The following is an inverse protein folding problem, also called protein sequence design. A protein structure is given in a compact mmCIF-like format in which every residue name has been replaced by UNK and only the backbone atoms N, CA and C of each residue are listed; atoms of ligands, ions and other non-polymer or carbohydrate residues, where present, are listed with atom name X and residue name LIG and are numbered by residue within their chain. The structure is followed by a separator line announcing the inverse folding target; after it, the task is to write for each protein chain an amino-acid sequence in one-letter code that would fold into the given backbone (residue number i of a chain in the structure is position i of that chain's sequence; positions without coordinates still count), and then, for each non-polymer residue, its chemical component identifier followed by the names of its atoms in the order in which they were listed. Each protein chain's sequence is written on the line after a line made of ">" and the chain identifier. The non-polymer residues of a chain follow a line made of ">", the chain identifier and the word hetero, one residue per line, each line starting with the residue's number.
data_IF_019405035111
#
_entry.id   IF_019405035111
#
_cell.length_a   1.000
_cell.length_b   1.000
_cell.length_c   1.000
_cell.angle_alpha   90.00
_cell.angle_beta   90.00
_cell.angle_gamma   90.00
#
_symmetry.space_group_name_H-M   'P 1'
#
loop_
_entity.id
_entity.type
_entity.pdbx_description
1 polymer ?
#
# COMPACT_ATOMS: atom_id res chain seq x y z
N UNK A 1 23.60 -7.64 -19.01
CA UNK A 1 22.65 -7.00 -18.24
C UNK A 1 22.23 -6.20 -19.60
N UNK A 2 20.79 -6.11 -20.47
CA UNK A 2 20.48 -5.22 -20.99
C UNK A 2 19.36 -4.66 -20.95
N UNK A 3 18.61 -3.60 -21.08
CA UNK A 3 17.16 -3.13 -21.31
C UNK A 3 16.30 -4.26 -22.42
N UNK A 4 14.93 -5.03 -22.00
CA UNK A 4 14.22 -5.46 -22.87
C UNK A 4 13.14 -5.04 -22.92
N UNK A 5 12.73 -4.52 -24.13
CA UNK A 5 11.15 -4.32 -24.11
C UNK A 5 10.29 -5.61 -24.14
N UNK A 6 9.47 -6.11 -23.32
CA UNK A 6 8.33 -7.28 -23.29
C UNK A 6 7.11 -7.58 -23.97
N UNK A 7 6.74 -8.35 -24.46
CA UNK A 7 5.77 -8.12 -24.97
C UNK A 7 4.03 -8.42 -24.11
N UNK A 8 3.42 -7.33 -24.47
CA UNK A 8 1.87 -7.24 -23.23
C UNK A 8 1.30 -8.41 -23.18
N UNK A 9 1.49 -9.61 -24.28
CA UNK A 9 1.03 -10.79 -24.33
C UNK A 9 1.54 -11.60 -23.85
N UNK A 10 3.04 -12.16 -23.48
CA UNK A 10 3.56 -13.56 -22.92
C UNK A 10 4.78 -12.59 -21.95
N UNK A 11 4.16 -12.32 -20.91
CA UNK A 11 5.39 -11.74 -19.78
C UNK A 11 5.86 -12.76 -19.31
N UNK A 12 7.29 -12.96 -19.42
CA UNK A 12 8.09 -13.79 -18.88
C UNK A 12 7.91 -13.75 -17.45
N UNK A 13 8.81 -14.83 -16.91
CA UNK A 13 9.00 -15.10 -15.21
C UNK A 13 9.98 -13.92 -15.33
N UNK A 14 9.63 -13.20 -14.19
CA UNK A 14 10.04 -11.62 -14.00
C UNK A 14 10.52 -11.97 -12.11
N UNK A 15 11.41 -10.93 -11.45
CA UNK A 15 11.48 -10.73 -10.03
C UNK A 15 11.06 -9.15 -10.64
N UNK A 16 10.80 -8.69 -9.30
CA UNK A 16 10.77 -7.13 -9.32
C UNK A 16 11.26 -6.28 -8.03
N UNK A 17 12.32 -5.42 -7.95
CA UNK A 17 13.41 -4.68 -6.65
C UNK A 17 12.05 -3.40 -6.47
N UNK A 18 11.73 -3.78 -5.36
CA UNK A 18 11.25 -2.58 -4.21
C UNK A 18 12.40 -2.02 -3.16
N UNK A 19 12.39 -0.69 -3.42
CA UNK A 19 13.86 0.11 -2.66
C UNK A 19 13.29 1.88 -2.49
N UNK A 20 14.35 2.24 -1.18
CA UNK A 20 14.04 3.53 -1.11
C UNK A 20 14.70 4.23 -2.26
N UNK A 21 14.07 5.41 -3.05
CA UNK A 21 15.08 6.19 -4.06
C UNK A 21 16.39 6.60 -3.23
N UNK A 22 17.38 6.47 -3.52
CA UNK A 22 18.61 7.86 -2.86
C UNK A 22 19.06 8.77 -4.11
N UNK A 23 20.17 9.17 -3.59
CA UNK A 23 21.06 10.28 -4.66
C UNK A 23 21.47 9.23 -5.23
N UNK A 24 21.02 9.56 -7.02
CA UNK A 24 21.90 9.28 -8.17
C UNK A 24 21.18 7.77 -8.92
N UNK A 25 20.23 7.76 -8.60
CA UNK A 25 19.50 6.55 -9.18
C UNK A 25 19.44 6.80 -10.77
N UNK A 26 19.93 5.51 -11.43
CA UNK A 26 19.57 5.52 -12.52
C UNK A 26 18.27 5.30 -13.18
N UNK A 27 18.39 6.42 -14.32
CA UNK A 27 17.01 6.16 -15.22
C UNK A 27 17.05 5.78 -15.95
N UNK A 28 16.07 5.32 -16.98
CA UNK A 28 15.94 4.69 -18.02
C UNK A 28 16.76 5.31 -18.99
N UNK A 29 16.31 6.84 -19.30
CA UNK A 29 17.64 7.53 -20.18
C UNK A 29 19.30 6.52 -19.52
N UNK A 30 19.21 7.03 -18.63
CA UNK A 30 20.52 6.66 -18.02
C UNK A 30 21.22 5.53 -18.59
N UNK A 31 20.53 4.38 -18.18
CA UNK A 31 20.70 3.04 -18.13
C UNK A 31 21.24 2.62 -19.93
N UNK A 32 20.03 3.31 -20.68
CA UNK A 32 20.35 3.36 -22.29
C UNK A 32 21.98 3.71 -22.59
N UNK A 33 22.78 4.47 -22.00
CA UNK A 33 24.36 4.79 -22.18
C UNK A 33 25.12 4.22 -20.35
N UNK A 34 25.31 3.07 -20.59
CA UNK A 34 25.86 2.11 -20.31
C UNK A 34 27.22 2.43 -19.43
N UNK A 35 27.92 3.63 -20.36
CA UNK A 35 29.30 3.78 -19.99
C UNK A 35 29.54 5.35 -18.90
N UNK A 36 28.03 5.79 -18.97
CA UNK A 36 27.16 6.79 -17.89
C UNK A 36 26.65 6.34 -16.63
N UNK A 37 25.75 5.54 -17.05
CA UNK A 37 25.39 4.27 -15.78
C UNK A 37 26.09 4.16 -14.75
N UNK A 38 27.08 3.17 -15.64
CA UNK A 38 28.12 2.49 -14.41
C UNK A 38 28.85 3.61 -13.45
N UNK A 39 28.99 4.89 -13.65
CA UNK A 39 29.55 6.13 -12.89
C UNK A 39 28.79 6.45 -11.96
N UNK A 40 27.19 6.15 -11.78
CA UNK A 40 26.28 7.04 -10.65
C UNK A 40 26.16 5.37 -9.88
N UNK A 41 25.96 6.03 -8.52
CA UNK A 41 25.91 5.19 -7.14
C UNK A 41 24.88 4.52 -7.19
N UNK A 42 23.57 4.78 -8.00
CA UNK A 42 22.28 3.90 -8.42
C UNK A 42 22.62 2.69 -8.89
N UNK A 43 23.83 2.50 -9.94
CA UNK A 43 24.16 1.46 -10.73
C UNK A 43 24.26 0.05 -9.59
N UNK A 44 25.12 0.72 -8.62
CA UNK A 44 25.68 -1.08 -8.01
C UNK A 44 24.27 -1.57 -7.38
N UNK A 45 22.97 -0.42 -7.10
CA UNK A 45 21.71 -1.35 -6.60
C UNK A 45 21.14 -2.46 -8.03
N UNK A 46 21.17 -1.97 -8.95
CA UNK A 46 20.95 -2.15 -10.31
C UNK A 46 21.91 -3.75 -10.62
N UNK A 47 22.85 -3.67 -10.26
CA UNK A 47 23.95 -5.06 -10.39
C UNK A 47 23.47 -5.53 -9.10
N UNK A 48 23.43 -5.49 -8.06
CA UNK A 48 23.17 -6.35 -6.99
C UNK A 48 21.74 -7.11 -7.27
N UNK A 49 20.68 -6.20 -7.67
CA UNK A 49 19.38 -6.95 -7.40
C UNK A 49 19.41 -8.10 -9.22
N UNK A 50 20.00 -7.74 -10.12
CA UNK A 50 19.71 -8.55 -11.75
C UNK A 50 21.48 -9.98 -10.83
N UNK A 51 21.87 -9.48 -9.83
CA UNK A 51 22.75 -11.02 -9.66
C UNK A 51 21.73 -11.66 -8.75
N UNK A 52 21.07 -10.50 -7.63
CA UNK A 52 19.68 -11.87 -7.28
C UNK A 52 19.00 -12.22 -7.50
N UNK A 53 18.48 -11.95 -8.39
CA UNK A 53 17.76 -12.58 -9.65
C UNK A 53 17.92 -13.63 -10.31
N UNK A 54 19.40 -13.43 -11.16
CA UNK A 54 20.09 -14.27 -11.55
C UNK A 54 20.48 -15.63 -10.54
N UNK A 55 20.68 -15.62 -9.69
CA UNK A 55 21.57 -16.82 -8.53
C UNK A 55 20.31 -17.29 -8.39
N UNK A 56 18.34 -16.82 -8.07
CA UNK A 56 17.56 -17.33 -8.01
C UNK A 56 16.85 -18.22 -9.74
N UNK A 57 17.45 -18.23 -10.25
CA UNK A 57 17.02 -18.93 -11.85
C UNK A 57 16.04 -17.87 -12.41
N UNK A 58 16.28 -16.66 -12.59
CA UNK A 58 15.32 -15.77 -13.26
C UNK A 58 16.00 -14.54 -14.23
N UNK A 59 15.79 -14.55 -15.41
CA UNK A 59 16.25 -14.34 -16.18
C UNK A 59 15.84 -12.37 -16.22
N UNK A 60 14.95 -12.12 -15.76
CA UNK A 60 14.17 -10.49 -16.33
C UNK A 60 14.11 -10.31 -14.69
N UNK A 61 14.18 -8.41 -14.52
CA UNK A 61 13.97 -8.08 -13.01
C UNK A 61 13.72 -6.99 -13.86
N UNK A 62 12.56 -6.27 -13.02
CA UNK A 62 11.90 -4.64 -13.69
C UNK A 62 12.25 -3.90 -12.22
N UNK A 63 12.70 -2.71 -12.48
CA UNK A 63 13.46 -1.81 -11.85
C UNK A 63 12.62 -0.43 -12.13
N UNK A 64 11.65 -0.21 -11.51
CA UNK A 64 10.79 1.09 -11.48
C UNK A 64 11.92 2.32 -11.95
N UNK A 65 12.96 2.42 -11.07
CA UNK A 65 13.58 3.88 -11.94
C UNK A 65 14.10 3.74 -13.45
N UNK A 66 14.55 2.52 -13.71
CA UNK A 66 15.37 2.36 -15.22
C UNK A 66 14.34 1.56 -16.03
N UNK A 67 13.26 0.84 -15.67
CA UNK A 67 12.17 0.44 -16.59
C UNK A 67 11.50 1.16 -16.91
N UNK A 68 10.96 2.04 -16.24
CA UNK A 68 9.59 3.49 -16.84
C UNK A 68 10.30 4.60 -17.39
N UNK A 69 9.85 5.14 -18.32
CA UNK A 69 10.09 5.97 -18.88
C UNK A 69 9.38 7.19 -18.27
N UNK A 70 10.19 8.13 -17.55
CA UNK A 70 9.04 8.95 -16.67
C UNK A 70 9.36 10.17 -17.21
N UNK A 71 10.01 10.75 -19.01
CA UNK A 71 9.77 11.43 -19.12
C UNK A 71 8.45 11.59 -20.18
N UNK A 72 8.14 10.43 -20.25
CA UNK A 72 6.95 9.70 -21.04
C UNK A 72 5.23 9.89 -20.24
N UNK A 73 4.97 11.44 -20.25
CA UNK A 73 3.83 11.19 -19.27
C UNK A 73 2.87 9.60 -19.48
N UNK A 74 2.31 9.20 -20.90
CA UNK A 74 1.76 8.13 -21.20
C UNK A 74 1.77 6.92 -20.50
N UNK A 75 3.47 6.95 -20.59
CA UNK A 75 4.22 5.72 -20.28
C UNK A 75 4.07 5.43 -18.11
N UNK A 76 4.12 7.07 -17.58
CA UNK A 76 4.51 7.23 -16.83
C UNK A 76 2.71 6.71 -15.43
N UNK A 77 1.87 7.54 -16.63
CA UNK A 77 0.19 7.30 -16.30
C UNK A 77 0.23 5.74 -16.29
N UNK A 78 0.19 4.95 -17.45
CA UNK A 78 0.14 3.54 -17.22
C UNK A 78 0.99 2.76 -16.22
N UNK A 79 2.50 3.13 -16.25
CA UNK A 79 3.06 2.29 -15.26
C UNK A 79 2.79 2.54 -13.77
N UNK A 80 2.11 3.48 -13.33
CA UNK A 80 1.50 4.05 -11.70
C UNK A 80 0.06 2.96 -11.72
N UNK A 81 -0.82 3.39 -12.73
CA UNK A 81 -2.04 2.49 -12.62
C UNK A 81 -1.67 0.92 -12.97
N UNK A 82 -0.68 0.72 -13.17
CA UNK A 82 -0.19 -0.65 -13.27
C UNK A 82 0.68 -1.45 -12.15
N UNK A 83 1.40 -0.81 -11.50
CA UNK A 83 2.37 -1.02 -10.52
C UNK A 83 1.93 -2.19 -9.25
N UNK A 84 0.40 -1.75 -8.74
CA UNK A 84 0.43 -2.85 -8.14
C UNK A 84 -0.10 -4.26 -8.72
N UNK A 85 -0.38 -4.59 -10.08
CA UNK A 85 -0.51 -5.65 -10.73
C UNK A 85 0.57 -6.53 -11.53
N UNK A 86 1.75 -5.39 -11.31
CA UNK A 86 3.44 -5.97 -12.12
C UNK A 86 3.51 -6.07 -10.79
N UNK A 87 3.25 -5.60 -9.49
CA UNK A 87 4.38 -6.22 -8.34
C UNK A 87 3.32 -7.96 -7.75
N UNK A 88 2.32 -7.70 -7.82
CA UNK A 88 1.57 -8.85 -7.47
C UNK A 88 1.44 -10.29 -8.68
N UNK A 89 2.29 -9.99 -9.66
CA UNK A 89 2.47 -10.44 -11.36
C UNK A 89 3.83 -10.97 -10.88
N UNK A 90 4.46 -10.60 -10.20
CA UNK A 90 6.28 -10.88 -10.04
C UNK A 90 6.48 -12.36 -9.23
N UNK A 91 7.30 -13.07 -9.71
CA UNK A 91 7.90 -14.59 -9.01
C UNK A 91 8.12 -14.23 -7.69
N UNK A 92 9.14 -13.28 -7.35
CA UNK A 92 9.42 -12.20 -6.26
C UNK A 92 9.85 -10.81 -6.29
N UNK A 93 9.56 -10.38 -4.79
CA UNK A 93 9.54 -9.16 -5.17
C UNK A 93 11.16 -9.25 -3.58
N UNK A 94 12.08 -8.26 -4.66
CA UNK A 94 13.13 -8.11 -3.99
C UNK A 94 13.13 -6.71 -3.09
N UNK A 95 12.72 -6.84 -1.65
CA UNK A 95 13.17 -5.28 -1.04
C UNK A 95 14.21 -4.91 -0.06
N UNK A 96 15.11 -4.31 -1.02
CA UNK A 96 16.22 -3.87 -1.24
C UNK A 96 16.36 -2.68 0.19
N UNK A 97 16.66 -3.29 1.17
CA UNK A 97 17.12 -2.47 2.52
C UNK A 97 18.52 -1.78 2.89
N UNK A 98 18.78 -0.47 2.64
CA UNK A 98 20.21 0.22 2.57
C UNK A 98 20.53 0.75 3.96
N UNK A 99 19.22 1.21 5.18
CA UNK A 99 19.70 1.20 6.37
C UNK A 99 19.54 -0.20 7.06
N UNK A 100 19.72 -1.24 6.47
CA UNK A 100 19.38 -2.75 7.35
C UNK A 100 21.42 -3.43 7.28
N UNK A 101 21.65 -3.56 8.30
CA UNK A 101 22.97 -4.61 8.00
C UNK A 101 22.67 -5.67 8.38
N UNK A 102 23.47 -6.61 7.72
CA UNK A 102 23.48 -8.01 8.36
C UNK A 102 23.75 -8.51 9.35
N UNK A 103 24.44 -7.71 9.94
CA UNK A 103 25.12 -8.40 11.21
C UNK A 103 23.94 -8.31 12.84
N UNK A 104 22.68 -7.56 12.84
CA UNK A 104 21.90 -7.49 13.42
C UNK A 104 20.40 -8.60 13.63
N UNK A 105 20.02 -8.39 14.52
CA UNK A 105 19.12 -9.98 15.04
C UNK A 105 18.15 -9.22 14.46
N UNK A 106 17.47 -9.58 13.10
CA UNK A 106 16.51 -9.22 12.31
C UNK A 106 14.71 -9.82 13.10
N UNK A 107 14.86 -10.67 14.19
CA UNK A 107 13.97 -11.17 14.60
C UNK A 107 13.28 -10.37 16.30
N UNK A 108 14.68 -9.61 16.52
CA UNK A 108 14.24 -8.60 17.32
C UNK A 108 13.45 -7.34 17.20
N UNK A 109 12.16 -6.87 18.14
CA UNK A 109 11.17 -5.97 17.58
C UNK A 109 12.15 -4.63 17.82
N UNK A 110 13.68 -4.27 18.35
CA UNK A 110 14.29 -3.12 18.12
C UNK A 110 15.51 -2.92 17.26
N UNK A 111 15.36 -4.41 16.53
CA UNK A 111 16.22 -4.35 14.85
C UNK A 111 15.99 -2.82 13.89
N UNK A 112 17.54 -3.03 13.32
CA UNK A 112 17.05 -2.12 12.29
C UNK A 112 16.38 -2.32 11.37
N UNK A 113 15.67 -3.44 10.80
CA UNK A 113 15.06 -3.98 9.50
C UNK A 113 13.56 -3.14 10.47
N UNK A 114 13.02 -3.19 11.54
CA UNK A 114 12.00 -3.12 12.13
C UNK A 114 11.91 -0.91 11.91
N UNK A 115 13.12 -0.55 11.69
CA UNK A 115 13.29 0.99 11.96
C UNK A 115 13.27 1.09 10.86
N UNK A 116 13.70 0.56 9.54
CA UNK A 116 14.08 0.66 8.34
C UNK A 116 12.85 1.77 7.84
N UNK A 117 13.74 2.87 6.89
CA UNK A 117 13.21 3.78 5.99
C UNK A 117 12.13 3.23 5.05
N UNK A 118 12.13 1.92 4.43
CA UNK A 118 11.32 0.90 3.96
C UNK A 118 9.99 1.39 4.31
N UNK A 119 9.82 0.90 5.54
CA UNK A 119 8.70 0.74 6.43
C UNK A 119 7.79 2.12 6.02
N UNK A 120 8.75 3.13 6.12
CA UNK A 120 7.68 4.63 6.29
C UNK A 120 7.46 5.16 5.07
N UNK A 121 7.66 4.94 3.86
CA UNK A 121 7.69 5.23 2.03
C UNK A 121 6.00 4.70 1.96
N UNK A 122 5.70 5.68 0.52
CA UNK A 122 3.68 5.75 0.87
C UNK A 122 3.90 4.14 0.01
N UNK A 123 5.18 4.37 -1.63
CA UNK A 123 4.88 3.18 -2.67
C UNK A 123 5.01 2.15 -1.57
N UNK A 124 5.84 1.93 -0.79
CA UNK A 124 6.36 0.22 -0.61
C UNK A 124 4.94 -0.51 0.36
N UNK A 125 4.39 0.21 0.43
CA UNK A 125 3.14 -0.55 0.73
C UNK A 125 2.45 -1.27 0.05
N UNK A 126 1.69 -1.07 -1.30
CA UNK A 126 1.94 -1.85 -2.07
C UNK A 126 2.73 -2.77 -2.67
N UNK A 127 3.93 -2.32 -2.66
CA UNK A 127 5.04 -3.09 -2.93
C UNK A 127 5.53 -4.60 -1.50
N UNK A 128 4.31 -4.46 -0.47
CA UNK A 128 4.51 -5.47 0.42
C UNK A 128 3.57 -6.24 0.55
N UNK A 129 2.25 -5.52 0.14
CA UNK A 129 0.96 -6.33 -0.22
C UNK A 129 0.77 -6.97 -1.67
N UNK A 130 1.07 -6.13 -2.26
CA UNK A 130 0.35 -6.86 -3.64
C UNK A 130 1.35 -8.18 -4.06
N UNK A 131 2.99 -8.46 -3.92
CA UNK A 131 3.56 -9.95 -4.18
C UNK A 131 3.36 -10.85 -3.20
N UNK A 132 3.21 -11.88 -4.04
CA UNK A 132 2.64 -13.33 -3.13
C UNK A 132 4.07 -13.55 -2.14
N UNK A 133 5.30 -13.34 -2.97
CA UNK A 133 6.81 -13.74 -2.24
C UNK A 133 7.32 -12.04 -2.17
N UNK A 134 7.57 -12.17 -0.96
CA UNK A 134 8.87 -10.74 -0.97
C UNK A 134 10.28 -11.44 -0.05
N UNK A 135 11.04 -11.05 -0.30
CA UNK A 135 12.62 -11.04 0.01
C UNK A 135 13.08 -9.95 0.48
N UNK A 136 13.25 -9.86 1.76
CA UNK A 136 14.03 -8.73 2.27
C UNK A 136 15.71 -8.70 2.03
N UNK A 137 16.30 -8.02 1.87
CA UNK A 137 17.81 -7.97 1.58
C UNK A 137 18.68 -7.02 1.98
N UNK A 138 19.81 -6.83 2.82
CA UNK A 138 20.58 -5.79 3.60
C UNK A 138 21.00 -4.84 2.41
N UNK A 139 22.08 -4.03 2.92
CA UNK A 139 22.88 -3.31 2.18
C UNK A 139 23.72 -4.24 1.83
N UNK A 140 24.08 -5.16 2.27
CA UNK A 140 24.77 -6.20 1.65
C UNK A 140 24.74 -6.99 0.80
N UNK A 141 23.28 -6.99 0.25
CA UNK A 141 22.38 -7.58 -0.25
C UNK A 141 22.51 -9.10 0.39
N UNK A 142 22.31 -9.56 1.96
CA UNK A 142 22.02 -10.79 2.55
C UNK A 142 20.69 -10.42 2.53
N UNK A 143 20.01 -12.17 2.41
CA UNK A 143 18.85 -12.69 2.83
C UNK A 143 18.40 -12.84 3.71
N UNK A 144 17.35 -11.80 4.52
CA UNK A 144 17.00 -11.64 6.24
C UNK A 144 15.93 -12.47 6.54
N UNK A 145 15.27 -13.07 5.30
CA UNK A 145 13.98 -13.68 5.53
C UNK A 145 12.97 -13.06 4.42
N UNK A 146 11.54 -13.74 4.25
CA UNK A 146 10.51 -13.38 3.58
C UNK A 146 9.38 -12.80 4.29
N UNK A 147 8.84 -11.93 3.63
CA UNK A 147 7.36 -11.48 4.59
C UNK A 147 6.65 -12.44 5.20
N UNK A 148 6.87 -13.47 5.03
CA UNK A 148 6.31 -14.76 5.99
C UNK A 148 6.48 -15.31 6.97
N UNK A 149 8.17 -15.11 7.02
CA UNK A 149 9.00 -15.67 8.24
C UNK A 149 9.22 -14.51 8.58
N UNK A 150 9.13 -13.32 8.66
CA UNK A 150 9.20 -12.02 9.69
C UNK A 150 7.85 -10.85 9.37
N UNK A 151 6.55 -12.16 9.18
CA UNK A 151 5.24 -11.76 9.53
C UNK A 151 4.79 -11.01 10.76
N UNK A 152 5.86 -11.72 11.94
CA UNK A 152 5.19 -10.70 13.20
C UNK A 152 5.72 -9.74 13.32
N UNK A 153 7.25 -9.01 12.59
CA UNK A 153 8.32 -7.96 13.07
C UNK A 153 7.35 -6.66 11.56
N UNK A 154 7.23 -7.82 10.64
CA UNK A 154 6.04 -6.63 9.67
C UNK A 154 4.61 -5.99 10.14
N UNK A 155 3.97 -7.31 11.17
CA UNK A 155 2.84 -6.66 11.69
C UNK A 155 3.06 -5.17 12.66
N UNK A 156 4.19 -5.40 13.33
CA UNK A 156 4.06 -4.88 14.72
C UNK A 156 4.52 -3.51 13.96
N UNK A 157 5.28 -3.48 12.88
CA UNK A 157 5.23 -2.17 12.20
C UNK A 157 4.75 -1.19 11.79
N UNK A 158 3.87 -1.73 10.87
CA UNK A 158 2.85 -1.86 9.62
C UNK A 158 1.65 -1.36 10.08
N UNK A 159 1.19 -2.30 11.29
CA UNK A 159 -0.47 -2.51 12.21
C UNK A 159 -1.49 -3.67 10.87
N UNK A 160 -0.34 -3.75 9.85
CA UNK A 160 -1.22 -5.23 9.03
C UNK A 160 -1.09 -6.42 9.52
N UNK A 161 -2.33 -6.97 9.56
CA UNK A 161 -2.50 -8.38 10.78
C UNK A 161 -1.46 -9.43 9.91
N UNK A 162 -0.88 -10.21 9.94
CA UNK A 162 -0.35 -11.34 9.46
C UNK A 162 -1.11 -11.97 9.14
N UNK A 163 -2.17 -11.90 8.86
CA UNK A 163 -3.10 -13.29 7.89
C UNK A 163 -3.02 -12.15 7.00
N UNK A 164 -3.53 -10.77 6.40
CA UNK A 164 -3.23 -10.06 5.22
C UNK A 164 -1.51 -10.24 4.46
N UNK A 165 -0.68 -10.49 5.37
CA UNK A 165 0.85 -10.32 5.16
C UNK A 165 1.31 -11.64 4.25
N UNK A 166 0.67 -12.87 5.16
CA UNK A 166 0.90 -13.82 4.64
C UNK A 166 -0.40 -14.28 3.40
N UNK A 167 -1.11 -13.56 2.98
CA UNK A 167 -2.11 -13.26 2.15
C UNK A 167 -3.40 -14.70 2.26
N UNK A 168 -3.44 -14.92 3.62
CA UNK A 168 -5.08 -15.95 3.85
C UNK A 168 -5.81 -15.47 4.21
N UNK A 169 -5.88 -13.42 3.87
CA UNK A 169 -7.03 -12.53 4.95
C UNK A 169 -7.34 -11.89 3.61
N UNK A 170 -8.21 -12.11 2.69
CA UNK A 170 -8.17 -11.03 1.08
C UNK A 170 -8.42 -9.56 1.65
N UNK A 171 -8.15 -8.60 0.64
CA UNK A 171 -8.12 -7.09 0.73
C UNK A 171 -9.39 -6.87 1.30
N UNK A 172 -10.32 -7.48 0.53
CA UNK A 172 -12.02 -7.28 -0.02
C UNK A 172 -12.63 -7.50 1.70
N UNK A 173 -12.02 -8.32 2.09
CA UNK A 173 -12.93 -8.53 3.96
C UNK A 173 -12.07 -7.78 5.11
N UNK A 174 -11.32 -6.72 4.28
CA UNK A 174 -10.70 -5.38 5.05
C UNK A 174 -11.30 -4.55 5.07
N UNK A 175 -11.91 -3.58 6.01
CA UNK A 175 -12.49 -2.44 6.26
C UNK A 175 -11.53 -1.34 5.35
N UNK A 176 -12.16 -0.70 4.45
CA UNK A 176 -11.26 1.04 3.85
C UNK A 176 -10.53 1.81 4.82
N UNK A 177 -11.15 1.84 6.08
CA UNK A 177 -10.34 2.50 6.90
C UNK A 177 -9.12 2.06 7.88
N UNK A 178 -9.22 0.69 7.80
CA UNK A 178 -7.76 -0.53 8.16
C UNK A 178 -6.71 0.11 7.26
N UNK A 179 -7.13 -0.42 6.27
CA UNK A 179 -6.59 -0.31 4.55
C UNK A 179 -5.61 1.14 4.50
N UNK A 180 -6.49 2.28 4.86
CA UNK A 180 -6.09 3.56 4.93
C UNK A 180 -4.48 3.74 6.20
N UNK A 181 -5.09 3.29 7.02
CA UNK A 181 -4.62 3.51 8.05
C UNK A 181 -3.16 2.87 8.68
N UNK A 182 -2.73 2.02 7.52
CA UNK A 182 -1.54 1.35 6.79
C UNK A 182 -0.50 2.31 5.97
N UNK A 183 -1.46 3.17 5.70
CA UNK A 183 -0.46 4.59 5.09
C UNK A 183 -0.73 5.60 5.74
N UNK A 184 -1.00 5.58 7.50
CA UNK A 184 -0.93 6.69 8.06
C UNK A 184 0.69 7.55 8.19
N UNK A 185 1.30 6.75 8.80
CA UNK A 185 2.65 6.94 9.35
C UNK A 185 3.77 6.85 8.17
N UNK A 186 3.35 6.96 6.95
CA UNK A 186 3.99 6.75 5.10
C UNK A 186 4.33 8.18 4.56
N UNK A 187 5.43 8.42 4.36
CA UNK A 187 5.43 9.48 3.61
C UNK A 187 5.79 9.54 2.09
N UNK A 188 5.91 10.19 0.87
CA UNK A 188 5.87 10.36 -0.15
C UNK A 188 6.70 11.69 -0.61
N UNK A 189 7.06 11.87 -1.31
CA UNK A 189 8.08 13.18 -1.54
C UNK A 189 7.54 14.05 -2.63
N UNK A 190 6.25 13.50 -3.19
CA UNK A 190 5.25 14.40 -3.67
C UNK A 190 3.84 14.45 -3.08
N UNK A 191 3.05 15.33 -2.84
CA UNK A 191 1.98 15.09 -2.47
C UNK A 191 0.69 14.12 -2.05
N UNK A 192 1.19 14.09 -3.83
CA UNK A 192 0.07 13.77 -4.38
C UNK A 192 0.46 12.14 -4.48
N UNK A 193 1.10 11.66 -4.41
CA UNK A 193 1.63 10.19 -4.49
C UNK A 193 1.46 9.59 -2.96
N UNK A 194 0.64 10.17 -2.26
CA UNK A 194 0.03 9.75 -0.79
C UNK A 194 -1.07 9.40 -1.33
N UNK A 195 -1.93 9.74 -2.60
CA UNK A 195 -3.01 8.99 -3.10
C UNK A 195 -2.73 8.03 -4.39
N UNK A 196 -1.75 8.44 -5.49
CA UNK A 196 -1.05 7.40 -6.52
C UNK A 196 -0.88 6.00 -6.02
N UNK A 197 0.21 5.86 -4.41
CA UNK A 197 0.24 4.76 -3.81
C UNK A 197 -0.82 3.81 -3.54
N UNK A 198 -1.72 4.37 -3.39
CA UNK A 198 -3.01 3.14 -2.64
C UNK A 198 -3.97 3.11 -3.91
N UNK A 199 -3.64 3.82 -5.16
CA UNK A 199 -4.81 3.38 -6.13
C UNK A 199 -5.05 2.08 -6.32
N UNK A 200 -3.51 0.95 -6.39
CA UNK A 200 -4.04 -0.40 -6.39
C UNK A 200 -4.58 -1.03 -5.53
N UNK A 201 -3.92 -0.53 -3.67
CA UNK A 201 -4.11 -1.49 -2.95
C UNK A 201 -6.32 -1.45 -2.70
N UNK A 202 -6.74 -0.27 -3.43
CA UNK A 202 -8.16 -0.08 -2.93
C UNK A 202 -8.66 -0.37 -4.82
N UNK A 203 -7.65 -0.91 -5.24
CA UNK A 203 -8.14 -1.26 -7.12
C UNK A 203 -9.31 0.03 -8.27
N UNK A 204 -8.12 0.91 -7.87
CA UNK A 204 -9.04 2.15 -8.59
C UNK A 204 -8.08 2.44 -9.84
N UNK A 205 -8.53 3.38 -10.69
CA UNK A 205 -7.39 3.96 -11.41
C UNK A 205 -8.26 5.77 -11.28
N UNK A 206 -7.42 6.58 -11.70
CA UNK A 206 -7.90 7.78 -11.53
C UNK A 206 -6.60 8.46 -12.79
N UNK A 207 -6.94 9.63 -13.26
CA UNK A 207 -5.52 10.65 -14.16
C UNK A 207 -4.36 11.19 -13.02
N UNK A 208 -3.40 10.96 -13.45
CA UNK A 208 -2.33 11.62 -12.73
C UNK A 208 -2.37 12.89 -13.04
N UNK A 209 -2.56 14.19 -12.00
CA UNK A 209 -2.66 15.51 -11.84
C UNK A 209 -1.22 16.20 -11.02
N UNK A 210 -0.40 16.17 -11.45
CA UNK A 210 0.63 16.83 -10.47
C UNK A 210 0.46 18.49 -10.06
N UNK A 211 0.50 18.68 -8.84
CA UNK A 211 0.06 20.26 -8.92
C UNK A 211 -1.29 20.02 -8.16
N UNK A 212 -2.00 19.04 -7.94
CA UNK A 212 -3.44 19.35 -7.19
C UNK A 212 -2.73 19.41 -5.45
N UNK A 213 -2.28 18.76 -5.39
CA UNK A 213 -1.70 18.82 -4.43
C UNK A 213 -2.79 17.32 -3.56
N UNK A 214 -3.02 18.28 -1.79
CA UNK A 214 -3.97 17.34 -1.39
C UNK A 214 -5.50 17.08 -2.36
N UNK A 215 -6.21 17.79 -3.10
CA UNK A 215 -7.10 17.35 -4.02
C UNK A 215 -6.91 15.80 -4.43
N UNK A 216 -5.90 14.89 -4.77
CA UNK A 216 -5.47 14.03 -5.10
C UNK A 216 -5.83 13.00 -4.33
N UNK A 217 -5.61 13.27 -2.96
CA UNK A 217 -6.25 12.22 -1.77
C UNK A 217 -7.89 11.96 -1.85
N UNK A 218 -8.27 13.47 -1.83
CA UNK A 218 -9.97 13.38 -2.00
C UNK A 218 -10.66 12.30 -3.22
N UNK A 219 -9.58 12.98 -4.49
CA UNK A 219 -10.39 12.00 -5.69
C UNK A 219 -10.15 10.43 -5.58
N UNK A 220 -9.04 10.03 -4.53
CA UNK A 220 -9.02 8.52 -4.64
C UNK A 220 -9.52 8.06 -3.54
N UNK A 221 -10.42 9.11 -2.39
CA UNK A 221 -11.78 8.46 -1.65
C UNK A 221 -12.77 8.48 -2.61
N UNK A 222 -13.39 9.43 -3.93
CA UNK A 222 -14.34 9.32 -4.57
C UNK A 222 -14.44 8.24 -5.53
N UNK A 223 -13.36 7.44 -5.97
CA UNK A 223 -13.12 6.76 -6.56
C UNK A 223 -13.55 5.31 -6.18
N UNK A 224 -13.26 5.45 -4.44
CA UNK A 224 -13.19 3.98 -3.80
C UNK A 224 -14.96 4.23 -3.69
N UNK A 225 -15.11 5.30 -3.84
CA UNK A 225 -17.09 5.42 -2.90
C UNK A 225 -17.45 5.03 -4.40
N UNK A 226 -16.98 5.24 -5.52
CA UNK A 226 -18.27 4.66 -6.54
C UNK A 226 -18.74 3.30 -6.59
N UNK A 227 -17.51 2.23 -5.80
CA UNK A 227 -17.42 0.89 -6.28
C UNK A 227 -17.82 0.11 -4.75
N UNK A 228 -17.92 1.04 -3.99
CA UNK A 228 -17.77 0.36 -2.30
C UNK A 228 -18.84 0.61 -1.70
N UNK A 229 -19.52 0.18 -0.53
CA UNK A 229 -20.62 0.47 0.32
C UNK A 229 -19.64 0.56 1.88
N UNK A 230 -18.52 0.04 1.81
CA UNK A 230 -17.84 -0.21 3.05
C UNK A 230 -17.76 1.56 3.60
N UNK A 231 -18.65 1.83 4.69
CA UNK A 231 -18.76 2.82 5.49
C UNK A 231 -17.81 3.34 5.92
N UNK A 232 -16.72 2.79 6.45
CA UNK A 232 -15.43 3.21 7.01
C UNK A 232 -14.66 3.65 6.40
N UNK A 233 -15.10 3.96 4.72
CA UNK A 233 -14.18 5.30 4.31
C UNK A 233 -14.43 6.82 5.29
N UNK A 234 -15.66 7.02 5.91
CA UNK A 234 -15.97 7.79 6.57
C UNK A 234 -15.15 8.01 7.95
N UNK A 235 -14.70 6.82 8.36
CA UNK A 235 -14.27 6.62 9.78
C UNK A 235 -12.67 7.03 9.83
N UNK A 236 -12.84 8.34 10.37
CA UNK A 236 -11.68 9.32 10.30
C UNK A 236 -11.75 10.26 11.62
N UNK A 237 -10.57 10.88 12.15
CA UNK A 237 -10.44 11.17 13.23
C UNK A 237 -9.05 12.66 12.75
N UNK A 238 -9.53 13.73 13.21
CA UNK A 238 -8.62 15.24 13.80
C UNK A 238 -8.09 15.22 15.09
N UNK A 239 -6.49 15.41 14.32
CA UNK A 239 -5.92 15.64 15.45
C UNK A 239 -6.61 17.03 16.48
N UNK A 240 -6.83 16.70 17.69
CA UNK A 240 -7.29 17.38 18.81
C UNK A 240 -6.01 18.76 18.54
N UNK A 241 -5.03 18.82 18.07
CA UNK A 241 -4.15 20.17 17.92
C UNK A 241 -4.57 21.37 16.98
N UNK A 242 -5.50 20.42 15.81
CA UNK A 242 -5.70 20.87 14.92
C UNK A 242 -7.23 21.55 14.49
N UNK A 243 -7.87 21.73 15.83
CA UNK A 243 -8.94 21.90 15.92
C UNK A 243 -9.02 23.49 16.95
N UNK A 244 -8.11 23.32 17.71
CA UNK A 244 -7.83 24.76 18.13
C UNK A 244 -7.51 25.91 17.28
N UNK A 245 -6.94 25.76 15.61
CA UNK A 245 -6.36 27.03 15.34
C UNK A 245 -7.75 27.32 14.30
N UNK A 246 -8.62 27.22 14.55
CA UNK A 246 -10.18 27.73 14.31
C UNK A 246 -11.30 26.91 13.31
N UNK A 247 -12.14 26.72 13.64
CA UNK A 247 -13.21 25.92 13.17
C UNK A 247 -14.05 26.12 12.10
N UNK A 248 -13.25 25.64 10.88
CA UNK A 248 -13.40 25.81 9.77
C UNK A 248 -14.44 24.95 9.38
N UNK A 249 -15.57 25.36 8.52
CA UNK A 249 -16.55 24.09 7.75
C UNK A 249 -15.42 23.22 7.30
N UNK A 250 -16.00 22.18 7.21
CA UNK A 250 -15.23 20.78 7.08
C UNK A 250 -15.89 19.93 5.82
N UNK A 251 -14.99 19.50 4.93
CA UNK A 251 -15.62 18.69 4.31
C UNK A 251 -15.96 17.00 4.67
N UNK A 252 -16.74 16.35 4.09
CA UNK A 252 -16.89 15.15 4.46
C UNK A 252 -15.67 13.78 4.21
N UNK A 253 -14.56 14.14 3.44
CA UNK A 253 -13.69 13.00 3.13
C UNK A 253 -12.38 14.13 3.71
N UNK A 254 -11.85 12.88 4.11
CA UNK A 254 -10.16 13.47 4.94
C UNK A 254 -9.03 14.14 3.66
N UNK A 255 -8.20 14.19 4.10
CA UNK A 255 -7.31 15.14 3.21
C UNK A 255 -5.58 14.49 3.61
N UNK A 256 -5.80 13.36 4.23
CA UNK A 256 -4.47 12.47 3.60
C UNK A 256 -4.84 11.15 4.63
N UNK A 257 -4.32 10.06 4.24
CA UNK A 257 -3.85 8.79 4.96
C UNK A 257 -3.85 8.59 6.20
N UNK A 258 -2.65 10.00 7.05
CA UNK A 258 -3.07 9.89 8.61
C UNK A 258 -4.12 10.29 9.44
N UNK A 259 -5.57 11.04 9.13
CA UNK A 259 -6.56 10.68 9.75
C UNK A 259 -7.24 9.77 9.93
N UNK A 260 -6.76 8.79 9.56
CA UNK A 260 -7.13 6.98 9.49
C UNK A 260 -6.41 6.08 10.92
N UNK A 261 -5.17 7.24 11.07
CA UNK A 261 -4.47 6.31 12.20
C UNK A 261 -4.66 5.72 13.49
N UNK A 262 -6.11 5.79 13.87
CA UNK A 262 -6.28 5.38 14.80
C UNK A 262 -7.04 4.27 14.91
N UNK A 263 -7.39 4.10 13.32
CA UNK A 263 -8.83 3.15 12.75
C UNK A 263 -8.24 1.53 12.47
N UNK A 264 -6.90 1.36 12.58
CA UNK A 264 -6.88 0.27 12.44
C UNK A 264 -7.44 -0.89 12.80
N UNK A 265 -8.25 -1.15 13.91
CA UNK A 265 -9.01 -2.08 14.66
C UNK A 265 -10.54 -1.76 14.03
N UNK A 266 -10.90 -1.13 13.40
CA UNK A 266 -12.02 -1.11 12.92
C UNK A 266 -12.43 -2.72 12.15
N UNK A 267 -13.52 -3.25 12.74
CA UNK A 267 -14.10 -4.83 12.03
C UNK A 267 -15.24 -4.29 11.75
N UNK A 268 -15.35 -5.50 10.48
CA UNK A 268 -16.55 -5.74 9.75
C UNK A 268 -17.36 -6.32 10.61
N UNK A 269 -19.06 -5.85 10.93
CA UNK A 269 -19.84 -5.83 11.68
C UNK A 269 -20.70 -7.21 10.57
N UNK A 270 -20.93 -8.36 10.68
CA UNK A 270 -22.13 -9.59 10.08
C UNK A 270 -23.58 -8.98 10.73
N UNK A 271 -24.35 -7.99 10.11
CA UNK A 271 -25.50 -8.30 11.20
C UNK A 271 -26.53 -9.57 11.15
N UNK A 272 -26.48 -10.55 11.96
CA UNK A 272 -27.29 -11.95 11.18
C UNK A 272 -28.84 -11.05 10.77
N UNK A 273 -29.24 -12.17 10.00
CA UNK A 273 -30.24 -11.97 9.38
C UNK A 273 -31.37 -12.35 10.44
N UNK A 274 -32.62 -11.38 10.40
CA UNK A 274 -33.48 -11.28 11.37
C UNK A 274 -34.02 -12.38 11.63
N UNK A 275 -34.03 -13.32 12.36
CA UNK A 275 -34.71 -14.25 13.15
C UNK A 275 -36.01 -14.90 12.41
N UNK A 276 -35.85 -15.90 11.46
CA UNK A 276 -36.30 -17.21 10.90
C UNK A 276 -36.24 -18.21 9.38
N UNK A 277 -35.29 -17.98 8.96
CA UNK A 277 -35.00 -18.76 8.14
C UNK A 277 -33.52 -19.54 8.52
N UNK A 278 -33.40 -20.90 7.77
CA UNK A 278 -32.62 -22.18 8.60
C UNK A 278 -31.18 -21.17 7.62
N UNK A 279 -30.35 -22.58 8.23
CA UNK A 279 -28.71 -21.88 7.56
C UNK A 279 -29.03 -22.35 6.53
N UNK A 280 -29.43 -21.78 5.17
CA UNK A 280 -28.73 -21.84 3.83
C UNK A 280 -27.91 -20.99 3.35
N UNK A 281 -27.01 -20.75 2.60
CA UNK A 281 -26.00 -19.64 2.83
C UNK A 281 -26.45 -18.41 3.43
N UNK A 282 -25.54 -17.88 4.29
CA UNK A 282 -25.23 -16.49 4.82
C UNK A 282 -25.37 -15.66 3.58
N UNK A 283 -26.25 -15.12 3.35
CA UNK A 283 -26.34 -13.76 2.74
C UNK A 283 -25.17 -12.82 3.21
N UNK A 284 -24.28 -12.46 3.04
CA UNK A 284 -23.68 -11.45 3.70
C UNK A 284 -24.60 -10.42 3.54
N UNK A 285 -24.68 -9.70 4.75
CA UNK A 285 -25.57 -8.34 5.17
C UNK A 285 -25.57 -7.70 3.92
N UNK A 286 -26.47 -6.95 3.51
CA UNK A 286 -26.26 -6.30 2.88
C UNK A 286 -26.11 -4.77 3.36
N UNK A 287 -25.09 -4.35 3.30
CA UNK A 287 -24.75 -3.21 3.74
C UNK A 287 -25.65 -2.07 2.60
N UNK A 288 -26.35 -1.58 3.62
CA UNK A 288 -27.66 -0.60 3.28
C UNK A 288 -26.34 0.35 2.22
N UNK A 289 -26.56 0.78 1.13
CA UNK A 289 -25.93 1.57 0.63
C UNK A 289 -25.98 3.13 0.71
N UNK A 290 -24.83 3.98 0.72
CA UNK A 290 -25.09 5.83 1.29
C UNK A 290 -24.70 6.12 -0.20
N UNK A 291 -25.38 7.26 -0.02
CA UNK A 291 -25.44 8.25 -1.39
C UNK A 291 -24.65 9.38 -0.81
N UNK A 292 -23.71 10.04 -1.87
CA UNK A 292 -23.41 11.23 -1.95
C UNK A 292 -23.98 12.21 -3.27
N UNK A 293 -24.25 13.02 -2.80
CA UNK A 293 -25.33 14.61 -3.58
C UNK A 293 -24.50 15.50 -3.62
N UNK A 294 -24.86 16.56 -4.32
CA UNK A 294 -24.42 18.14 -4.46
C UNK A 294 -24.67 18.34 -2.56
N UNK A 295 -25.92 17.72 -2.02
CA UNK A 295 -25.81 18.43 -0.58
C UNK A 295 -25.85 17.59 0.68
N UNK A 296 -24.39 16.38 0.19
CA UNK A 296 -23.52 16.07 1.23
C UNK A 296 -23.92 14.17 1.34
N UNK A 297 -23.54 13.82 2.17
CA UNK A 297 -24.05 12.13 2.64
C UNK A 297 -25.55 11.80 3.14
N UNK A 298 -25.75 10.94 2.43
CA UNK A 298 -27.25 10.49 3.16
C UNK A 298 -26.66 8.95 3.28
N UNK A 299 -26.79 8.25 4.85
CA UNK A 299 -26.23 7.33 4.95
C UNK A 299 -26.95 6.16 6.31
N UNK A 300 -27.67 5.58 6.20
CA UNK A 300 -28.45 4.87 7.26
C UNK A 300 -27.61 3.78 8.24
N UNK A 301 -27.41 3.93 9.00
CA UNK A 301 -26.74 2.74 9.94
C UNK A 301 -27.58 2.38 11.04
N UNK A 302 -27.40 0.53 11.04
CA UNK A 302 -28.08 -0.25 12.25
C UNK A 302 -27.44 0.40 13.77
N UNK A 303 -28.42 0.51 14.36
CA UNK A 303 -27.89 0.48 15.93
C UNK A 303 -27.56 -0.02 17.12
N UNK A 304 -26.57 -0.53 17.06
CA UNK A 304 -26.25 -2.18 17.68
C UNK A 304 -25.82 -2.03 18.88
N UNK A 305 -26.24 -3.03 20.24
CA UNK A 305 -25.78 -2.82 20.83
C UNK A 305 -24.65 -3.63 21.53
N UNK A 306 -23.82 -2.90 22.12
CA UNK A 306 -22.50 -3.35 22.10
C UNK A 306 -22.55 -3.88 23.91
N UNK A 307 -22.62 -4.98 24.60
CA UNK A 307 -22.11 -5.50 25.68
C UNK A 307 -20.74 -5.49 26.24
N UNK A 308 -20.06 -4.43 27.00
CA UNK A 308 -19.08 -4.49 27.34
C UNK A 308 -18.81 -5.34 28.86
N UNK A 309 -17.89 -4.94 29.37
CA UNK A 309 -17.52 -5.28 30.84
C UNK A 309 -19.01 -5.45 31.65
N UNK A 310 -19.43 -6.43 32.22
CA UNK A 310 -20.26 -6.55 33.21
C UNK A 310 -20.50 -5.34 33.77
N UNK A 311 -21.84 -4.69 33.28
CA UNK A 311 -22.36 -3.51 33.98
C UNK A 311 -22.13 -1.73 33.08
N UNK A 312 -21.80 -2.76 32.34
CA UNK A 312 -21.70 -1.07 31.14
C UNK A 312 -22.51 -1.63 29.74
N UNK A 313 -23.99 -1.30 29.58
CA UNK A 313 -24.44 -0.87 28.15
C UNK A 313 -24.28 0.10 27.50
N UNK A 314 -23.56 0.17 26.31
CA UNK A 314 -23.50 1.28 25.48
C UNK A 314 -24.15 0.56 24.21
N UNK A 315 -24.47 1.78 22.82
CA UNK A 315 -24.77 1.57 21.41
C UNK A 315 -23.75 2.11 21.03
N UNK A 316 -23.46 1.96 20.36
CA UNK A 316 -22.64 1.88 18.68
C UNK A 316 -23.63 2.09 17.11
N UNK A 317 -23.51 2.42 16.78
CA UNK A 317 -23.04 3.11 15.56
C UNK A 317 -22.18 2.41 14.30
#
# INVERSE_FOLDING_TARGET
>A
MELALLPRRKIPRYAILSHVWETEEVTFQDIANLNKAKRMRGYAKIIGACNTAKKNGIDYIWIDTCCINKESSTELSEAINSMYKWYGRAAVCYAYLSDVSSKDDHGDRHSTFTKSHWFTRGWTLQELIAPRKVIFLTTEWVDIGTKATLQESISLVTGISSEVIVGRKSLDDVPIAVRMSWAADRSTTQEEDAAYSLMGLFDVNMPLLYGEGRKAFIRLQLEIIKKSTDHSIFAWDEDILSSIDGGGLRGLLARSPAKFRGFGNVEKILVPAPDNDPPAHVSISETIPYSITNRGLSISLPIIKVYGRPGRQGWKV
#
